data_IF_068864396901
#
_entry.id   IF_068864396901
#
_cell.length_a   1.000
_cell.length_b   1.000
_cell.length_c   1.000
_cell.angle_alpha   90.00
_cell.angle_beta   90.00
_cell.angle_gamma   90.00
#
_symmetry.space_group_name_H-M   'P 1'
#
loop_
_entity.id
_entity.type
_entity.pdbx_description
1 polymer ?
#
# COMPACT_ATOMS: atom_id res chain seq x y z
N UNK A 1 -6.23 -24.56 30.50
CA UNK A 1 -7.10 -23.81 29.25
C UNK A 1 -6.91 -22.94 28.73
N UNK A 2 -6.58 -22.28 27.36
CA UNK A 2 -6.45 -21.33 26.88
C UNK A 2 -7.05 -20.71 25.52
N UNK A 3 -7.16 -19.46 25.30
CA UNK A 3 -8.27 -19.10 23.80
C UNK A 3 -7.62 -18.30 23.07
N UNK A 4 -6.94 -17.88 22.24
CA UNK A 4 -6.35 -17.09 21.03
C UNK A 4 -7.59 -16.57 20.05
N UNK A 5 -7.03 -15.26 19.99
CA UNK A 5 -8.37 -14.53 18.79
C UNK A 5 -6.81 -13.91 18.18
N UNK A 6 -7.22 -14.09 16.53
CA UNK A 6 -6.66 -13.27 15.49
C UNK A 6 -7.66 -11.91 15.43
N UNK A 7 -7.18 -10.65 15.01
CA UNK A 7 -8.08 -9.88 14.84
C UNK A 7 -7.22 -8.98 13.10
N UNK A 8 -7.91 -9.10 12.44
CA UNK A 8 -7.46 -8.25 11.07
C UNK A 8 -7.36 -6.74 11.31
N UNK A 9 -6.75 -6.03 11.44
CA UNK A 9 -7.24 -4.28 11.92
C UNK A 9 -7.11 -3.89 10.91
N UNK A 10 -7.57 -2.98 10.16
CA UNK A 10 -7.49 -2.26 8.83
C UNK A 10 -7.08 -0.96 9.44
N UNK A 11 -5.80 -0.11 9.54
CA UNK A 11 -5.25 1.27 10.01
C UNK A 11 -5.55 2.31 8.22
N UNK A 12 -5.46 3.18 8.81
CA UNK A 12 -5.59 4.29 8.26
C UNK A 12 -4.86 5.05 8.28
N UNK A 13 -4.52 6.65 7.61
CA UNK A 13 -3.44 7.30 7.94
C UNK A 13 -3.39 7.97 9.01
N UNK A 14 -2.12 7.87 9.33
CA UNK A 14 -1.85 8.15 10.89
C UNK A 14 -1.75 7.37 11.97
N UNK A 15 -2.34 5.89 11.16
CA UNK A 15 -2.36 5.17 12.77
C UNK A 15 -1.03 4.47 12.71
N UNK A 16 -0.89 4.04 13.62
CA UNK A 16 0.35 2.77 13.83
C UNK A 16 0.01 1.62 14.39
N UNK A 17 0.49 0.43 14.12
CA UNK A 17 0.61 -1.01 15.23
C UNK A 17 0.11 -0.89 16.78
N UNK A 18 1.46 -0.07 17.04
CA UNK A 18 1.05 0.36 18.15
C UNK A 18 0.00 1.18 19.23
N UNK A 19 -0.39 1.95 17.83
CA UNK A 19 -1.88 2.65 18.39
C UNK A 19 -2.87 1.58 18.19
N UNK A 20 -3.21 0.69 17.50
CA UNK A 20 -4.11 -0.31 17.12
C UNK A 20 -4.15 -1.45 18.71
N UNK A 21 -2.94 -1.78 18.92
CA UNK A 21 -2.69 -2.97 19.97
C UNK A 21 -3.05 -1.98 21.41
N UNK A 22 -2.83 -0.74 21.30
CA UNK A 22 -2.88 -0.29 22.81
C UNK A 22 -4.70 0.17 22.59
N UNK A 23 -5.29 -0.02 21.34
CA UNK A 23 -6.72 0.51 21.64
C UNK A 23 -6.81 -0.84 21.80
N UNK A 24 -7.04 -2.00 21.93
CA UNK A 24 -7.46 -3.43 21.93
C UNK A 24 -7.00 -3.60 23.67
N UNK A 25 -5.48 -3.60 24.08
CA UNK A 25 -5.24 -3.70 25.57
C UNK A 25 -5.91 -2.54 25.96
N UNK A 26 -6.74 -1.58 26.25
CA UNK A 26 -7.62 -0.86 26.78
C UNK A 26 -8.95 -1.65 26.89
N UNK A 27 -9.62 -2.35 26.07
CA UNK A 27 -10.93 -2.82 26.23
C UNK A 27 -11.23 -3.20 27.31
N UNK A 28 -12.28 -2.83 27.89
CA UNK A 28 -12.57 -3.50 29.22
C UNK A 28 -12.63 -5.06 29.54
N UNK A 29 -13.06 -5.56 28.59
CA UNK A 29 -12.74 -7.22 28.70
C UNK A 29 -11.71 -8.13 28.50
N UNK A 30 -10.49 -6.86 27.57
CA UNK A 30 -9.29 -7.75 27.51
C UNK A 30 -8.74 -7.49 28.80
N UNK A 31 -8.83 -6.17 29.42
CA UNK A 31 -8.17 -5.85 30.91
C UNK A 31 -8.79 -6.66 31.74
N UNK A 32 -10.16 -7.41 31.88
CA UNK A 32 -10.97 -8.13 33.03
C UNK A 32 -10.20 -9.64 32.97
N UNK A 33 -10.13 -9.73 31.54
CA UNK A 33 -9.64 -11.26 31.16
C UNK A 33 -8.15 -10.96 31.22
N UNK A 34 -6.99 -10.22 31.89
CA UNK A 34 -5.74 -9.84 31.45
C UNK A 34 -5.19 -10.69 30.40
N UNK A 35 -5.50 -10.49 29.66
CA UNK A 35 -5.28 -10.92 28.18
C UNK A 35 -3.86 -10.06 27.51
N UNK A 36 -3.11 -11.19 27.04
CA UNK A 36 -2.12 -10.43 26.01
C UNK A 36 -2.27 -9.99 24.32
N UNK A 37 -1.95 -9.03 24.47
CA UNK A 37 -2.36 -8.52 22.42
C UNK A 37 -0.55 -8.20 22.43
N UNK A 38 -0.13 -9.00 21.10
CA UNK A 38 0.42 -8.95 20.18
C UNK A 38 0.45 -8.71 18.85
N UNK A 39 1.67 -7.90 18.46
CA UNK A 39 1.64 -8.32 17.00
C UNK A 39 2.03 -10.09 16.36
N UNK A 40 1.01 -10.65 15.83
CA UNK A 40 1.09 -11.73 14.95
C UNK A 40 2.59 -11.85 14.02
N UNK A 41 3.66 -12.65 14.00
CA UNK A 41 4.05 -12.86 13.36
C UNK A 41 3.82 -14.44 12.42
N UNK A 42 4.07 -13.90 11.02
CA UNK A 42 3.68 -15.15 10.29
C UNK A 42 4.79 -15.71 10.35
N UNK A 43 5.28 -17.36 10.18
CA UNK A 43 6.07 -18.28 10.40
C UNK A 43 5.52 -19.90 9.69
N UNK A 44 4.28 -19.37 8.81
CA UNK A 44 4.38 -20.51 7.87
C UNK A 44 4.78 -20.81 6.75
N UNK A 45 5.43 -22.11 6.94
CA UNK A 45 6.61 -22.54 5.70
C UNK A 45 6.02 -22.30 4.22
N UNK A 46 7.11 -22.10 3.42
CA UNK A 46 6.29 -21.55 1.99
C UNK A 46 6.20 -23.16 1.19
N UNK A 47 5.69 -23.09 0.15
CA UNK A 47 5.94 -24.70 -0.44
C UNK A 47 7.44 -25.33 -0.54
N UNK A 48 8.38 -24.41 -0.39
CA UNK A 48 9.74 -25.03 -0.16
C UNK A 48 10.20 -25.59 0.80
N UNK A 49 9.66 -25.17 1.88
CA UNK A 49 9.82 -25.72 3.12
C UNK A 49 10.36 -24.48 3.83
N UNK A 50 10.53 -23.49 3.41
CA UNK A 50 11.35 -22.39 3.94
C UNK A 50 10.35 -21.35 4.97
N UNK A 51 11.17 -21.16 5.99
CA UNK A 51 10.37 -20.70 6.92
C UNK A 51 10.66 -19.27 7.20
N UNK A 52 10.02 -18.01 7.21
CA UNK A 52 10.92 -16.87 7.06
C UNK A 52 9.78 -15.71 7.80
N UNK A 53 9.98 -15.58 9.30
CA UNK A 53 9.51 -14.77 9.62
C UNK A 53 9.24 -13.29 9.47
N UNK A 54 7.83 -13.08 9.15
CA UNK A 54 7.40 -12.06 8.90
C UNK A 54 6.58 -11.68 9.76
N UNK A 55 6.42 -10.07 10.27
CA UNK A 55 5.73 -9.13 11.42
C UNK A 55 4.75 -9.14 10.34
N UNK A 56 3.44 -8.98 10.95
CA UNK A 56 1.68 -9.06 10.09
C UNK A 56 1.66 -7.49 10.10
N UNK A 57 2.90 -6.75 10.14
CA UNK A 57 2.51 -5.08 9.78
C UNK A 57 2.61 -4.78 8.53
N UNK A 58 1.50 -3.96 8.03
CA UNK A 58 1.93 -3.48 6.84
C UNK A 58 1.25 -1.80 6.60
N UNK A 59 2.08 -0.45 7.29
CA UNK A 59 1.79 0.50 7.48
C UNK A 59 1.32 1.42 5.83
N UNK A 60 0.41 2.22 6.55
CA UNK A 60 -0.45 2.80 5.35
C UNK A 60 0.78 3.71 5.19
N UNK A 61 0.29 4.10 4.03
CA UNK A 61 1.31 5.58 2.96
C UNK A 61 0.74 6.30 2.24
N UNK A 62 0.90 7.84 2.31
CA UNK A 62 0.67 8.49 1.70
C UNK A 62 1.26 8.78 0.36
N UNK A 63 1.06 9.34 -0.66
CA UNK A 63 1.71 10.40 -1.42
C UNK A 63 0.58 11.53 -2.13
N UNK A 64 1.56 12.93 -2.42
CA UNK A 64 0.88 14.31 -2.29
C UNK A 64 0.55 14.06 -3.71
N UNK A 65 -0.51 14.63 -4.14
CA UNK A 65 -1.06 14.72 -5.68
C UNK A 65 -0.43 16.11 -6.09
N UNK A 66 0.84 16.57 -5.78
CA UNK A 66 1.95 17.62 -6.21
C UNK A 66 2.96 16.60 -6.27
N UNK A 67 3.21 15.43 -5.85
CA UNK A 67 4.26 14.64 -6.14
C UNK A 67 4.64 14.21 -7.70
N UNK A 68 6.04 14.87 -7.84
CA UNK A 68 6.49 14.45 -9.30
C UNK A 68 5.72 12.74 -9.93
N UNK A 69 5.92 11.67 -8.90
CA UNK A 69 5.31 10.46 -9.63
C UNK A 69 4.06 10.66 -9.48
N UNK A 70 3.48 11.25 -9.21
CA UNK A 70 1.94 11.60 -9.43
C UNK A 70 1.63 12.39 -10.47
N UNK A 71 2.45 13.63 -11.05
CA UNK A 71 2.00 14.50 -11.82
C UNK A 71 2.48 13.42 -13.12
N UNK A 72 3.73 13.17 -12.95
CA UNK A 72 3.85 12.15 -14.32
C UNK A 72 2.99 11.13 -14.55
N UNK A 73 2.09 10.51 -13.88
CA UNK A 73 0.89 9.43 -14.23
C UNK A 73 -0.75 10.48 -14.88
N UNK A 74 -0.56 11.64 -13.97
CA UNK A 74 -1.32 12.67 -14.62
C UNK A 74 -1.35 13.41 -15.90
N UNK A 75 0.18 13.81 -16.07
CA UNK A 75 0.45 14.21 -17.50
C UNK A 75 0.24 13.28 -18.82
N UNK A 76 0.72 12.19 -18.37
CA UNK A 76 0.45 10.88 -18.87
C UNK A 76 -0.75 10.61 -19.91
N UNK A 77 -1.45 10.41 -18.49
CA UNK A 77 -2.82 10.09 -18.57
C UNK A 77 -3.14 11.17 -19.78
N UNK A 78 -3.51 12.90 -19.32
CA UNK A 78 -3.60 13.59 -20.03
C UNK A 78 -3.34 13.72 -21.74
N UNK A 79 -2.07 13.37 -21.57
CA UNK A 79 -0.79 13.53 -23.20
C UNK A 79 -1.75 12.41 -24.06
N UNK A 80 -2.20 11.37 -23.41
CA UNK A 80 -2.79 10.06 -24.54
C UNK A 80 -4.30 10.00 -24.77
N UNK A 81 -5.09 10.79 -23.48
CA UNK A 81 -6.22 10.72 -23.51
C UNK A 81 -7.19 11.95 -23.72
N UNK A 82 -6.63 13.03 -23.45
CA UNK A 82 -7.20 14.32 -23.56
C UNK A 82 -8.47 14.30 -22.42
N UNK A 83 -8.09 13.45 -21.15
CA UNK A 83 -9.23 13.41 -20.12
C UNK A 83 -8.36 14.00 -19.12
N UNK A 84 -8.99 14.45 -18.07
CA UNK A 84 -8.28 14.49 -16.62
C UNK A 84 -8.78 13.27 -15.68
N UNK A 85 -7.12 12.62 -15.00
CA UNK A 85 -7.48 11.61 -15.12
C UNK A 85 -8.25 12.26 -13.11
N UNK A 86 -8.50 10.60 -12.47
CA UNK A 86 -9.60 11.09 -11.31
C UNK A 86 -7.74 10.41 -10.62
N UNK A 87 -7.43 11.52 -9.20
CA UNK A 87 -6.73 11.00 -7.96
C UNK A 87 -7.61 10.82 -6.61
N UNK A 88 -6.81 9.66 -6.29
CA UNK A 88 -7.61 9.06 -5.30
C UNK A 88 -7.24 8.01 -4.49
N UNK A 89 -7.99 7.46 -3.05
CA UNK A 89 -7.09 6.37 -2.44
C UNK A 89 -8.08 5.33 -2.86
N UNK A 90 -6.81 4.39 -2.66
CA UNK A 90 -7.39 2.79 -3.21
C UNK A 90 -8.43 2.20 -1.57
N UNK A 91 -9.04 1.77 -1.75
CA UNK A 91 -9.98 0.33 -0.43
C UNK A 91 -9.37 -0.72 -0.25
N UNK A 92 -8.12 -0.86 -0.68
CA UNK A 92 -7.27 -2.26 -1.05
C UNK A 92 -6.02 -1.70 -0.51
N UNK A 93 -5.56 -2.89 -0.27
CA UNK A 93 -4.18 -3.25 0.08
C UNK A 93 -3.43 -3.67 -1.34
N UNK A 94 -2.11 -2.96 -1.52
CA UNK A 94 -0.94 -3.04 -2.54
C UNK A 94 -0.12 -3.87 -1.86
N UNK A 95 1.24 -4.01 -3.36
CA UNK A 95 2.63 -3.75 -2.46
C UNK A 95 2.88 -2.64 -1.80
N UNK A 96 2.07 -1.20 -2.32
CA UNK A 96 2.65 -0.39 -2.18
C UNK A 96 2.99 -0.26 -0.80
N UNK A 97 2.44 -1.03 0.95
CA UNK A 97 2.73 -1.12 2.24
C UNK A 97 4.15 -0.84 2.08
N UNK A 98 4.51 -2.28 1.28
CA UNK A 98 6.12 -2.53 1.37
C UNK A 98 6.83 -1.46 0.96
N UNK A 99 6.74 -0.89 -0.20
CA UNK A 99 7.67 -0.06 -1.13
C UNK A 99 7.67 1.31 -0.38
N UNK A 100 6.50 2.36 -0.24
CA UNK A 100 5.96 3.44 0.21
C UNK A 100 6.09 3.36 1.73
N UNK A 101 5.82 2.41 2.13
CA UNK A 101 4.89 1.87 3.65
C UNK A 101 6.02 1.67 4.43
N UNK A 102 7.33 0.95 4.26
CA UNK A 102 8.32 0.54 5.09
C UNK A 102 9.89 0.74 4.48
N UNK A 103 9.75 1.25 3.52
CA UNK A 103 10.86 2.20 2.77
C UNK A 103 11.14 3.04 2.29
N UNK A 104 10.23 4.04 2.38
CA UNK A 104 9.60 5.62 1.79
C UNK A 104 9.74 5.58 0.42
N UNK A 105 10.07 4.77 -0.66
CA UNK A 105 10.38 4.86 -1.97
C UNK A 105 8.88 5.06 -2.51
N UNK A 106 8.75 6.37 -2.89
CA UNK A 106 7.54 7.13 -4.08
C UNK A 106 6.83 6.08 -4.78
N UNK A 107 5.93 5.61 -4.33
CA UNK A 107 4.92 4.85 -5.52
C UNK A 107 3.46 5.44 -5.27
N UNK A 108 3.59 4.70 -6.23
CA UNK A 108 1.75 5.47 -7.25
C UNK A 108 0.95 4.71 -7.61
N UNK A 109 -0.34 4.01 -7.46
CA UNK A 109 -0.98 2.97 -7.99
C UNK A 109 -1.79 3.35 -9.12
N UNK A 110 -1.40 2.34 -10.40
CA UNK A 110 -1.99 2.50 -11.64
C UNK A 110 -2.35 1.43 -12.24
N UNK A 111 -3.48 0.85 -12.68
CA UNK A 111 -3.95 -0.95 -13.73
C UNK A 111 -4.86 -0.53 -14.04
N UNK A 112 -5.18 -1.55 -15.18
CA UNK A 112 -6.20 -2.09 -15.66
C UNK A 112 -7.59 -2.37 -14.92
N UNK A 113 -8.67 -2.44 -15.26
CA UNK A 113 -9.92 -2.74 -14.43
C UNK A 113 -10.46 -1.59 -13.26
N UNK A 114 -11.66 -2.02 -12.62
CA UNK A 114 -12.38 -0.78 -11.91
C UNK A 114 -12.48 -1.97 -10.81
N UNK A 115 -11.77 -1.12 -9.13
CA UNK A 115 -11.99 -1.67 -8.32
C UNK A 115 -12.87 -2.56 -7.55
N UNK A 116 -14.11 -1.92 -8.06
CA UNK A 116 -15.51 -2.59 -7.42
C UNK A 116 -15.50 -4.21 -8.22
N UNK A 117 -14.90 -4.51 -9.34
CA UNK A 117 -14.97 -6.02 -9.33
C UNK A 117 -13.81 -6.31 -8.82
N UNK A 118 -13.05 -6.14 -7.98
CA UNK A 118 -11.69 -7.24 -7.53
C UNK A 118 -12.38 -7.34 -6.05
N UNK A 119 -11.80 -9.19 -6.40
CA UNK A 119 -12.29 -9.59 -5.46
C UNK A 119 -13.86 -10.27 -5.44
N UNK A 120 -14.70 -10.19 -6.46
CA UNK A 120 -16.29 -10.05 -6.97
C UNK A 120 -16.08 -11.59 -7.42
N UNK A 121 -17.34 -12.21 -7.12
CA UNK A 121 -17.54 -13.40 -8.34
C UNK A 121 -17.46 -13.08 -9.91
N UNK A 122 -17.02 -13.64 -10.43
CA UNK A 122 -16.96 -13.20 -11.46
C UNK A 122 -15.78 -12.09 -12.08
N UNK A 123 -15.71 -11.69 -11.44
CA UNK A 123 -13.96 -10.47 -11.56
C UNK A 123 -13.64 -10.55 -13.10
N UNK A 124 -13.67 -9.47 -14.04
CA UNK A 124 -13.15 -8.95 -15.21
C UNK A 124 -12.75 -7.71 -14.98
N UNK A 125 -12.04 -7.72 -16.28
CA UNK A 125 -10.91 -6.62 -16.86
C UNK A 125 -11.28 -6.30 -18.35
N UNK A 126 -12.00 -4.80 -18.42
CA UNK A 126 -12.23 -4.79 -20.01
C UNK A 126 -11.11 -5.20 -20.65
N UNK A 127 -11.08 -5.32 -22.20
CA UNK A 127 -9.31 -5.34 -22.79
C UNK A 127 -9.05 -4.21 -23.00
N UNK A 128 -10.23 -2.94 -23.10
CA UNK A 128 -9.90 -1.60 -23.35
C UNK A 128 -8.81 -0.96 -22.54
N UNK A 129 -9.14 -1.42 -21.24
CA UNK A 129 -8.47 -0.53 -20.13
C UNK A 129 -6.90 -1.43 -20.28
N UNK A 130 -6.89 -2.79 -20.76
CA UNK A 130 -5.45 -3.05 -20.62
C UNK A 130 -5.04 -2.78 -21.49
N UNK A 131 -4.92 -2.29 -22.97
CA UNK A 131 -4.34 -1.37 -24.21
C UNK A 131 -4.04 -0.07 -23.59
N UNK A 132 -5.36 0.51 -22.65
CA UNK A 132 -5.07 2.08 -22.32
C UNK A 132 -3.67 1.90 -21.17
N UNK A 133 -3.69 0.80 -20.02
CA UNK A 133 -2.83 0.51 -19.61
C UNK A 133 -1.56 0.35 -19.86
N UNK A 134 -1.39 -0.07 -20.96
CA UNK A 134 -0.02 -1.01 -21.60
C UNK A 134 0.46 0.97 -22.69
N UNK A 135 -0.45 1.25 -22.81
CA UNK A 135 0.50 3.06 -23.31
C UNK A 135 0.76 3.46 -22.32
N UNK A 136 -0.18 4.03 -21.07
CA UNK A 136 0.29 4.66 -19.63
C UNK A 136 1.98 3.97 -19.56
N UNK A 137 2.16 2.93 -19.05
CA UNK A 137 3.07 1.85 -18.47
C UNK A 137 4.55 2.54 -20.00
N UNK A 138 4.18 2.49 -21.08
CA UNK A 138 5.18 2.49 -22.54
C UNK A 138 5.45 4.29 -21.91
N UNK A 139 4.37 5.04 -21.68
CA UNK A 139 4.65 6.77 -21.47
C UNK A 139 5.49 7.37 -20.27
N UNK A 140 4.65 7.02 -19.69
CA UNK A 140 5.43 7.23 -18.08
C UNK A 140 6.55 7.49 -17.57
N UNK A 141 7.82 6.38 -18.23
CA UNK A 141 9.45 6.71 -17.78
C UNK A 141 9.84 7.79 -18.41
N UNK A 142 9.42 7.93 -19.60
CA UNK A 142 9.55 9.06 -20.68
C UNK A 142 9.57 10.29 -20.51
N UNK A 143 8.35 10.51 -19.69
CA UNK A 143 7.48 11.76 -19.21
C UNK A 143 8.24 12.15 -18.08
N UNK A 144 8.54 11.37 -17.23
CA UNK A 144 9.16 11.25 -15.81
C UNK A 144 10.64 11.64 -16.03
N UNK A 145 11.38 10.95 -16.92
CA UNK A 145 12.81 11.42 -17.03
C UNK A 145 12.94 12.92 -17.03
N UNK A 146 12.00 13.15 -18.57
CA UNK A 146 11.81 14.19 -19.03
C UNK A 146 11.72 15.95 -18.22
N UNK A 147 10.30 15.68 -17.22
CA UNK A 147 9.86 16.54 -16.58
C UNK A 147 9.77 16.07 -14.93
N UNK A 148 10.26 15.58 -14.34
CA UNK A 148 9.93 15.65 -13.16
C UNK A 148 11.15 15.13 -12.53
N UNK A 149 12.69 14.29 -13.16
CA UNK A 149 13.99 13.44 -12.32
C UNK A 149 14.61 14.12 -11.80
N UNK A 150 14.56 15.73 -11.89
CA UNK A 150 15.38 16.89 -11.58
C UNK A 150 14.71 17.47 -10.16
N UNK A 151 13.20 16.95 -10.15
CA UNK A 151 12.52 17.80 -9.26
C UNK A 151 11.98 16.82 -7.94
N UNK A 152 12.73 15.35 -8.06
CA UNK A 152 12.56 14.52 -6.83
C UNK A 152 13.41 15.18 -5.65
N UNK A 153 12.58 15.46 -4.28
CA UNK A 153 13.43 15.82 -3.22
C UNK A 153 14.63 14.13 -3.10
N UNK A 154 15.54 15.06 -2.87
CA UNK A 154 17.02 14.57 -2.39
C UNK A 154 16.02 13.33 -1.72
N UNK A 155 16.26 11.81 -1.37
CA UNK A 155 16.26 11.32 -0.68
C UNK A 155 16.40 11.00 0.81
N UNK A 156 16.02 11.30 1.26
CA UNK A 156 16.01 11.36 2.78
C UNK A 156 16.16 10.46 3.45
N UNK A 157 17.29 10.20 3.94
CA UNK A 157 17.99 8.94 4.08
C UNK A 157 17.81 8.58 5.89
N UNK A 158 16.02 8.84 5.48
CA UNK A 158 15.29 8.58 6.59
C UNK A 158 14.64 6.99 6.29
N UNK A 159 15.89 6.13 5.57
CA UNK A 159 15.43 4.73 6.36
C UNK A 159 15.39 4.23 7.83
N UNK A 160 14.28 4.57 8.27
CA UNK A 160 13.90 4.32 9.01
C UNK A 160 14.32 2.99 9.97
N UNK A 161 15.39 3.45 10.74
CA UNK A 161 15.97 2.60 11.57
C UNK A 161 14.68 1.60 12.23
N UNK A 162 14.65 0.37 11.81
CA UNK A 162 13.72 -0.71 12.64
C UNK A 162 14.20 -0.60 14.10
N UNK A 163 13.58 0.39 14.79
CA UNK A 163 14.45 0.32 16.02
C UNK A 163 13.70 -1.02 16.95
N UNK A 164 15.05 -1.62 17.31
CA UNK A 164 15.38 -2.81 17.79
C UNK A 164 14.72 -3.00 19.38
#
# INVERSE_FOLDING_TARGET
>A
DSCSISIDRRLTAGETYKFALKQIENLPAVKAANAKVELYTYERPAWTGLVYPTESYFPTWLIEEDHPCTLTLVDAYKGLFNEDPVVDKWTFSTNGVSIMGRYGIPCIGFGPGAEKEAHAPNEKTWKKDLVMAAAMYAAIPGIYVKQYADKMPEATENLVAVDD
#
